data_IF_439069794248
#
_entry.id   IF_439069794248
#
_cell.length_a   1.000
_cell.length_b   1.000
_cell.length_c   1.000
_cell.angle_alpha   90.00
_cell.angle_beta   90.00
_cell.angle_gamma   90.00
#
_symmetry.space_group_name_H-M   'P 1'
#
loop_
_entity.id
_entity.type
_entity.pdbx_description
1 polymer ?
#
# COMPACT_ATOMS: atom_id res chain seq x y z
N UNK A 1 23.31 6.00 -16.18
CA UNK A 1 24.01 4.88 -15.35
C UNK A 1 24.93 3.57 -16.22
N UNK A 2 25.39 3.68 -14.61
CA UNK A 2 26.68 2.34 -15.15
C UNK A 2 26.30 1.21 -14.73
N UNK A 3 26.23 0.14 -15.60
CA UNK A 3 26.19 -1.29 -15.53
C UNK A 3 26.99 -2.22 -15.22
N UNK A 4 26.95 -2.08 -13.76
CA UNK A 4 27.94 -2.87 -13.30
C UNK A 4 27.27 -4.57 -12.87
N UNK A 5 27.85 -5.36 -13.85
CA UNK A 5 27.38 -6.68 -13.60
C UNK A 5 27.88 -7.14 -12.61
N UNK A 6 28.89 -6.94 -11.50
CA UNK A 6 29.71 -7.29 -10.28
C UNK A 6 27.98 -7.73 -9.26
N UNK A 7 27.54 -6.54 -8.99
CA UNK A 7 26.51 -6.29 -8.12
C UNK A 7 25.28 -7.60 -7.76
N UNK A 8 25.25 -8.05 -9.08
CA UNK A 8 23.99 -9.07 -9.86
C UNK A 8 24.61 -10.18 -9.38
N UNK A 9 26.01 -10.34 -9.42
CA UNK A 9 26.47 -12.03 -9.11
C UNK A 9 26.87 -11.93 -7.21
N UNK A 10 26.90 -11.23 -6.39
CA UNK A 10 26.94 -11.36 -5.48
C UNK A 10 25.12 -11.91 -4.39
N UNK A 11 24.55 -11.35 -5.51
CA UNK A 11 23.20 -11.56 -4.94
C UNK A 11 22.22 -13.06 -5.18
N UNK A 12 23.37 -13.61 -5.64
CA UNK A 12 22.95 -15.43 -5.73
C UNK A 12 23.95 -16.13 -5.59
N UNK A 13 25.31 -16.09 -4.84
CA UNK A 13 25.82 -16.65 -4.06
C UNK A 13 26.16 -16.79 -2.24
N UNK A 14 24.84 -16.02 -1.73
CA UNK A 14 24.78 -16.03 -0.55
C UNK A 14 23.57 -17.51 0.10
N UNK A 15 22.97 -18.10 -0.58
CA UNK A 15 22.61 -19.81 0.08
C UNK A 15 23.23 -20.68 0.89
N UNK A 16 24.21 -20.21 1.57
CA UNK A 16 24.61 -21.38 2.67
C UNK A 16 23.41 -21.42 3.54
N UNK A 17 22.90 -22.44 2.96
CA UNK A 17 21.90 -23.12 3.92
C UNK A 17 22.53 -24.11 5.07
N UNK A 18 22.92 -23.49 6.61
CA UNK A 18 22.68 -23.95 7.28
C UNK A 18 22.33 -24.96 7.89
N UNK A 19 22.61 -26.30 7.85
CA UNK A 19 22.11 -27.68 8.08
C UNK A 19 21.93 -27.38 9.56
N UNK A 20 20.67 -27.27 10.36
CA UNK A 20 20.01 -27.33 11.28
C UNK A 20 20.25 -29.13 11.72
N UNK A 21 21.40 -29.50 12.55
CA UNK A 21 21.20 -30.52 13.04
C UNK A 21 20.05 -30.58 14.28
N UNK A 22 19.21 -31.67 13.76
CA UNK A 22 18.00 -32.11 15.03
C UNK A 22 18.88 -32.75 15.73
N UNK A 23 19.12 -32.14 17.13
CA UNK A 23 19.26 -33.18 18.19
C UNK A 23 18.24 -34.09 18.69
N UNK A 24 18.44 -35.27 18.27
CA UNK A 24 17.15 -36.53 18.75
C UNK A 24 17.63 -37.03 20.38
N UNK A 25 17.68 -35.41 21.44
CA UNK A 25 17.66 -36.46 22.87
C UNK A 25 16.34 -37.28 23.34
N UNK A 26 16.36 -38.15 23.54
CA UNK A 26 15.59 -39.46 23.98
C UNK A 26 16.55 -39.51 25.55
N UNK A 27 15.66 -39.02 26.40
CA UNK A 27 16.04 -39.67 27.77
C UNK A 27 14.93 -40.41 28.05
N UNK A 28 15.54 -41.60 28.43
CA UNK A 28 14.70 -42.99 28.95
C UNK A 28 13.78 -43.03 30.26
N UNK A 29 12.76 -42.93 30.00
CA UNK A 29 11.76 -42.92 31.34
C UNK A 29 11.49 -44.15 31.83
N UNK A 30 12.28 -44.56 32.78
CA UNK A 30 12.39 -45.69 33.39
C UNK A 30 10.61 -45.98 34.41
N UNK A 31 9.57 -46.64 33.38
CA UNK A 31 8.32 -46.68 34.16
C UNK A 31 8.69 -48.55 34.46
N UNK A 32 8.47 -48.56 36.06
CA UNK A 32 8.43 -50.56 36.34
C UNK A 32 6.89 -50.49 35.77
N UNK A 33 7.19 -51.92 35.74
CA UNK A 33 6.26 -53.20 36.00
C UNK A 33 4.57 -52.70 35.81
N UNK A 34 4.42 -53.28 33.61
CA UNK A 34 3.46 -53.93 33.04
C UNK A 34 4.07 -55.24 31.96
N UNK A 35 3.44 -55.95 32.17
CA UNK A 35 3.88 -57.07 31.38
C UNK A 35 3.22 -56.94 30.11
N UNK A 36 3.21 -56.42 29.50
CA UNK A 36 2.30 -55.85 27.90
C UNK A 36 2.83 -57.48 27.13
N UNK A 37 2.34 -58.45 26.94
CA UNK A 37 2.53 -59.87 26.07
C UNK A 37 2.49 -59.33 24.76
N UNK A 38 3.07 -58.75 23.75
CA UNK A 38 3.00 -58.32 22.50
C UNK A 38 3.46 -59.61 21.88
N UNK A 39 2.43 -60.95 21.46
CA UNK A 39 2.54 -61.56 20.52
C UNK A 39 2.27 -61.27 19.27
N UNK A 40 2.83 -60.19 18.43
CA UNK A 40 2.42 -59.69 17.30
C UNK A 40 2.94 -60.34 16.19
N UNK A 41 2.76 -61.49 15.99
CA UNK A 41 2.77 -62.53 14.68
C UNK A 41 2.57 -61.40 13.61
N UNK A 42 4.34 -61.55 12.83
CA UNK A 42 4.70 -60.66 12.06
C UNK A 42 4.18 -61.87 10.98
N UNK A 43 3.37 -61.34 10.15
CA UNK A 43 2.83 -61.97 8.85
C UNK A 43 3.30 -60.82 8.13
N UNK A 44 4.43 -61.69 7.42
CA UNK A 44 4.99 -61.05 6.53
C UNK A 44 4.48 -60.98 4.89
N UNK A 45 3.40 -60.20 4.97
CA UNK A 45 3.00 -59.64 4.01
C UNK A 45 3.92 -59.00 2.91
N UNK A 46 3.64 -60.40 1.38
CA UNK A 46 4.77 -59.81 0.63
C UNK A 46 5.18 -58.99 0.15
N UNK A 47 6.11 -58.79 -0.32
CA UNK A 47 6.71 -56.89 -0.78
C UNK A 47 6.00 -56.81 -2.67
N UNK A 48 4.95 -57.07 -2.57
CA UNK A 48 4.79 -56.85 -4.04
C UNK A 48 6.01 -55.29 -4.34
N UNK A 49 6.71 -56.04 -5.08
CA UNK A 49 7.54 -54.97 -6.05
C UNK A 49 6.78 -54.43 -7.21
N UNK A 50 6.13 -53.32 -6.58
CA UNK A 50 5.38 -52.43 -7.52
C UNK A 50 6.17 -52.26 -9.00
N UNK A 51 5.42 -52.38 -10.05
CA UNK A 51 6.54 -52.02 -11.13
C UNK A 51 6.30 -50.55 -11.29
N UNK A 52 7.84 -49.55 -10.97
CA UNK A 52 7.76 -48.51 -10.82
C UNK A 52 7.55 -47.72 -11.95
N UNK A 53 7.82 -48.10 -13.10
CA UNK A 53 7.75 -47.81 -14.47
C UNK A 53 6.45 -46.65 -15.06
N UNK A 54 5.02 -47.01 -13.97
CA UNK A 54 3.98 -46.39 -14.11
C UNK A 54 3.99 -44.71 -13.52
N UNK A 55 4.60 -44.71 -12.65
CA UNK A 55 4.85 -43.21 -12.15
C UNK A 55 5.40 -42.07 -12.70
N UNK A 56 6.40 -42.33 -13.24
CA UNK A 56 7.36 -41.23 -14.16
C UNK A 56 6.45 -40.98 -15.53
N UNK A 57 5.37 -41.48 -16.30
CA UNK A 57 4.87 -41.08 -16.95
C UNK A 57 3.84 -40.22 -16.75
N UNK A 58 3.00 -40.36 -15.48
CA UNK A 58 1.84 -39.60 -14.78
C UNK A 58 2.89 -38.55 -14.23
N UNK A 59 3.71 -38.63 -13.63
CA UNK A 59 4.36 -37.26 -13.16
C UNK A 59 4.88 -36.12 -14.48
N UNK A 60 5.19 -36.66 -15.48
CA UNK A 60 5.66 -35.82 -16.62
C UNK A 60 4.17 -35.35 -17.39
N UNK A 61 2.77 -35.93 -17.30
CA UNK A 61 1.68 -35.21 -18.24
C UNK A 61 1.30 -34.33 -16.44
N UNK A 62 1.48 -34.72 -15.47
CA UNK A 62 0.77 -33.66 -14.42
C UNK A 62 1.49 -32.31 -14.38
N UNK A 63 2.92 -32.21 -14.66
CA UNK A 63 4.01 -31.31 -14.80
C UNK A 63 3.54 -30.28 -16.54
N UNK A 64 2.99 -31.12 -17.03
CA UNK A 64 2.94 -30.60 -18.30
C UNK A 64 1.57 -29.88 -18.63
N UNK A 65 0.57 -30.53 -17.60
CA UNK A 65 -0.57 -29.81 -17.58
C UNK A 65 -0.40 -28.34 -16.55
N UNK A 66 0.14 -28.26 -15.71
CA UNK A 66 0.57 -27.78 -14.68
C UNK A 66 1.07 -26.12 -15.30
N UNK A 67 1.88 -27.21 -15.93
CA UNK A 67 2.78 -25.61 -17.06
C UNK A 67 2.07 -25.42 -17.53
N UNK A 68 0.95 -25.52 -18.39
CA UNK A 68 0.05 -25.05 -19.37
C UNK A 68 -1.04 -24.19 -18.63
N UNK A 69 -1.61 -24.41 -17.52
CA UNK A 69 -2.56 -23.78 -17.08
C UNK A 69 -1.48 -22.61 -16.55
N UNK A 70 -0.66 -22.48 -15.97
CA UNK A 70 0.23 -21.42 -15.36
C UNK A 70 0.56 -20.40 -16.70
N UNK A 71 0.85 -20.97 -17.85
CA UNK A 71 0.97 -19.82 -19.22
C UNK A 71 -0.22 -19.29 -19.43
N UNK A 72 -1.58 -20.13 -19.31
CA UNK A 72 -2.80 -19.80 -19.90
C UNK A 72 -3.21 -18.83 -18.73
N UNK A 73 -3.38 -19.26 -17.08
CA UNK A 73 -3.37 -17.99 -16.30
C UNK A 73 -2.31 -16.71 -16.51
N UNK A 74 -1.49 -16.61 -16.73
CA UNK A 74 -0.42 -15.74 -17.25
C UNK A 74 -0.89 -15.05 -18.20
N UNK A 75 -1.17 -15.54 -19.34
CA UNK A 75 -2.13 -15.14 -20.37
C UNK A 75 -3.29 -14.17 -20.67
N UNK A 76 -3.95 -14.67 -19.19
CA UNK A 76 -5.04 -14.16 -19.12
C UNK A 76 -5.06 -13.27 -18.61
N UNK A 77 -4.23 -13.16 -17.26
CA UNK A 77 -3.69 -11.92 -16.77
C UNK A 77 -3.18 -10.62 -17.28
N UNK A 78 -2.15 -11.04 -18.20
CA UNK A 78 -1.54 -10.31 -19.23
C UNK A 78 -2.91 -9.70 -20.00
N UNK A 79 -3.58 -10.52 -20.51
CA UNK A 79 -4.77 -9.63 -21.61
C UNK A 79 -5.22 -8.73 -20.97
N UNK A 80 -5.85 -8.61 -19.54
CA UNK A 80 -6.59 -8.36 -18.46
C UNK A 80 -6.07 -7.04 -18.04
N UNK A 81 -4.60 -7.18 -17.64
CA UNK A 81 -3.69 -5.72 -17.83
C UNK A 81 -3.90 -4.89 -19.01
N UNK A 82 -3.42 -5.60 -19.75
CA UNK A 82 -3.48 -4.60 -21.21
C UNK A 82 -4.88 -4.18 -21.55
N UNK A 83 -6.07 -4.86 -21.45
CA UNK A 83 -7.16 -4.01 -21.78
C UNK A 83 -7.34 -2.39 -20.54
N UNK A 84 -7.10 -3.27 -19.41
CA UNK A 84 -6.85 -2.08 -17.80
C UNK A 84 -6.15 -0.68 -18.76
N UNK A 85 -5.05 -1.29 -18.96
CA UNK A 85 -3.97 -0.04 -19.57
C UNK A 85 -4.95 0.84 -20.63
N UNK A 86 -4.95 -0.02 -21.68
CA UNK A 86 -5.69 0.22 -22.78
C UNK A 86 -7.20 1.40 -22.29
N UNK A 87 -8.05 1.18 -21.80
CA UNK A 87 -9.07 1.71 -20.87
C UNK A 87 -8.58 3.30 -20.59
N UNK A 88 -7.93 3.08 -19.07
CA UNK A 88 -7.52 4.21 -18.22
C UNK A 88 -6.34 4.75 -18.71
N UNK A 89 -5.66 4.61 -19.70
CA UNK A 89 -4.96 5.77 -20.76
C UNK A 89 -5.44 6.24 -21.77
N UNK A 90 -4.29 7.27 -22.08
CA UNK A 90 -4.66 7.81 -23.68
C UNK A 90 -3.51 7.79 -24.48
N UNK A 91 -3.28 7.23 -26.07
CA UNK A 91 -2.09 8.07 -26.22
C UNK A 91 -2.06 9.16 -27.26
N UNK A 92 -0.84 9.72 -27.05
CA UNK A 92 -0.70 11.07 -27.19
C UNK A 92 0.64 11.30 -27.86
N UNK A 93 0.77 11.99 -29.03
CA UNK A 93 2.38 12.71 -29.12
C UNK A 93 2.73 14.00 -28.46
N UNK A 94 1.60 14.23 -27.91
CA UNK A 94 2.38 15.95 -26.64
C UNK A 94 1.37 15.13 -25.69
N UNK A 95 2.28 14.86 -24.68
CA UNK A 95 1.67 14.58 -23.24
C UNK A 95 1.78 16.04 -22.22
N UNK A 96 1.33 16.15 -21.47
CA UNK A 96 0.90 17.24 -20.92
C UNK A 96 1.96 17.33 -20.01
N UNK A 97 3.08 18.49 -19.80
CA UNK A 97 4.48 18.69 -19.22
C UNK A 97 3.86 20.02 -18.00
N UNK A 98 4.34 19.58 -16.41
CA UNK A 98 4.29 20.05 -15.85
C UNK A 98 5.54 20.94 -15.17
N UNK A 99 5.80 21.82 -14.79
CA UNK A 99 6.21 22.96 -14.00
C UNK A 99 7.77 22.11 -13.17
N UNK A 100 8.85 21.88 -13.29
CA UNK A 100 9.57 21.03 -12.90
C UNK A 100 10.37 21.86 -11.63
N UNK A 101 10.13 21.93 -10.34
CA UNK A 101 10.74 22.56 -9.31
C UNK A 101 11.86 22.01 -9.11
N UNK A 102 13.41 22.57 -9.65
CA UNK A 102 14.47 22.43 -9.34
C UNK A 102 14.84 22.56 -7.97
N UNK A 103 15.33 21.50 -7.25
CA UNK A 103 15.90 21.66 -5.76
C UNK A 103 17.01 20.77 -5.72
N UNK A 104 18.26 21.46 -4.80
CA UNK A 104 19.19 20.35 -4.66
C UNK A 104 19.32 19.11 -3.60
N UNK A 105 19.89 18.04 -3.83
CA UNK A 105 19.95 16.73 -2.87
C UNK A 105 19.90 17.20 -1.39
N UNK A 106 20.98 18.70 -0.94
CA UNK A 106 20.86 19.10 0.13
C UNK A 106 20.05 19.60 0.63
N UNK A 107 19.27 20.68 -0.32
CA UNK A 107 18.03 20.90 0.54
C UNK A 107 16.68 19.63 0.59
N UNK A 108 16.48 18.50 -0.38
CA UNK A 108 15.91 17.41 -0.24
C UNK A 108 16.18 16.64 1.00
N UNK A 109 17.34 16.79 1.61
CA UNK A 109 18.05 16.01 3.03
C UNK A 109 17.35 16.68 4.04
N UNK A 110 17.42 17.97 3.63
CA UNK A 110 16.77 19.08 4.98
C UNK A 110 15.21 18.79 5.00
N UNK A 111 14.71 18.75 4.64
CA UNK A 111 13.27 18.69 3.96
C UNK A 111 12.95 16.85 4.90
N UNK A 112 13.49 16.28 4.62
CA UNK A 112 13.49 14.56 4.86
C UNK A 112 13.71 14.45 6.22
N UNK A 113 15.06 15.59 6.98
CA UNK A 113 15.28 15.63 8.07
C UNK A 113 14.69 15.93 8.95
N UNK A 114 13.85 17.01 8.51
CA UNK A 114 12.97 17.86 9.28
C UNK A 114 11.80 17.41 9.53
N UNK A 115 10.88 16.15 8.53
CA UNK A 115 10.11 15.47 8.85
C UNK A 115 10.32 14.43 10.07
N UNK A 116 11.55 13.56 9.65
CA UNK A 116 11.92 12.69 10.42
C UNK A 116 11.48 13.13 11.91
N UNK A 117 12.63 14.51 12.59
CA UNK A 117 12.65 15.07 12.97
C UNK A 117 11.13 15.14 14.10
N UNK A 118 10.62 15.74 13.32
CA UNK A 118 8.86 16.12 13.45
C UNK A 118 8.40 15.00 13.91
N UNK A 119 8.62 13.76 13.20
CA UNK A 119 7.61 12.24 13.80
C UNK A 119 8.68 11.80 15.11
N UNK A 120 9.49 12.20 15.12
CA UNK A 120 10.59 11.65 16.11
C UNK A 120 10.55 12.18 17.64
N UNK A 121 10.03 13.67 17.72
CA UNK A 121 9.55 14.44 18.57
C UNK A 121 8.25 14.43 19.15
N UNK A 122 7.59 13.98 17.85
CA UNK A 122 5.94 13.74 18.27
C UNK A 122 6.13 12.53 19.00
N UNK A 123 6.67 11.41 18.74
CA UNK A 123 6.87 10.05 18.75
C UNK A 123 7.69 9.61 20.93
N UNK A 124 8.15 10.92 20.72
CA UNK A 124 9.22 10.82 21.87
C UNK A 124 8.36 11.69 23.03
N UNK A 125 7.23 11.95 22.53
CA UNK A 125 6.19 12.50 23.23
C UNK A 125 6.95 14.09 23.83
N UNK A 126 7.91 15.08 23.19
CA UNK A 126 8.31 15.97 23.85
C UNK A 126 7.23 17.39 23.74
N UNK A 127 7.33 17.75 25.11
CA UNK A 127 6.68 19.17 25.57
C UNK A 127 6.44 20.20 24.18
N UNK A 128 7.32 20.85 24.00
CA UNK A 128 7.47 21.59 22.95
C UNK A 128 7.89 21.08 21.48
N UNK A 129 6.68 20.78 20.54
CA UNK A 129 7.42 20.25 19.19
C UNK A 129 6.73 21.72 18.37
N UNK A 130 7.73 21.80 17.17
CA UNK A 130 7.21 22.69 16.78
C UNK A 130 6.25 22.47 15.29
N UNK A 131 5.84 22.99 14.59
CA UNK A 131 4.84 22.38 13.82
C UNK A 131 5.69 22.14 12.61
N UNK A 132 5.24 21.10 11.90
CA UNK A 132 5.67 20.93 10.28
C UNK A 132 4.97 21.81 9.54
N UNK A 133 5.77 22.55 8.57
CA UNK A 133 5.30 22.99 7.51
C UNK A 133 5.85 22.26 6.43
N UNK A 134 5.28 22.16 5.53
CA UNK A 134 5.84 21.31 4.10
C UNK A 134 4.95 22.29 2.76
N UNK A 135 5.59 23.43 2.56
CA UNK A 135 5.69 23.88 0.80
C UNK A 135 5.00 23.01 0.21
N UNK A 136 4.31 24.15 -1.07
CA UNK A 136 4.40 23.13 -2.33
C UNK A 136 5.33 22.91 -3.22
N UNK A 137 6.18 23.93 -2.98
CA UNK A 137 7.82 23.62 -3.96
C UNK A 137 8.53 22.62 -3.34
N UNK A 138 8.37 22.53 -1.84
CA UNK A 138 9.19 21.44 -0.83
C UNK A 138 8.67 20.12 -1.68
N UNK A 139 6.93 19.71 -1.59
CA UNK A 139 6.56 18.73 -2.19
C UNK A 139 6.69 18.45 -3.93
N UNK A 140 6.46 19.44 -4.50
CA UNK A 140 7.27 19.61 -5.90
C UNK A 140 8.57 19.22 -6.43
N UNK A 141 9.09 20.02 -5.31
CA UNK A 141 10.97 19.69 -5.77
C UNK A 141 10.85 18.01 -5.12
N UNK A 142 10.35 17.34 -4.42
CA UNK A 142 10.43 16.14 -4.05
C UNK A 142 10.05 14.94 -5.16
N UNK A 143 8.76 15.29 -5.98
CA UNK A 143 8.55 15.19 -6.99
C UNK A 143 9.62 14.89 -8.23
N UNK A 144 10.33 15.93 -8.33
CA UNK A 144 11.05 16.44 -8.87
C UNK A 144 12.35 15.81 -9.08
N UNK A 145 12.61 15.22 -8.35
CA UNK A 145 13.59 14.15 -7.73
C UNK A 145 13.49 12.78 -8.65
N UNK A 146 12.18 12.26 -8.75
CA UNK A 146 11.73 11.24 -9.41
C UNK A 146 12.00 10.83 -11.39
N UNK A 147 12.48 9.95 -11.78
CA UNK A 147 12.33 9.75 -12.93
C UNK A 147 11.14 9.91 -13.30
N UNK A 148 10.39 9.28 -12.68
CA UNK A 148 9.05 8.81 -13.54
C UNK A 148 8.14 10.11 -12.97
N UNK A 149 8.15 10.80 -11.82
CA UNK A 149 6.90 11.91 -11.57
C UNK A 149 7.25 13.63 -12.29
N UNK A 150 8.72 13.70 -12.54
CA UNK A 150 9.66 14.41 -12.80
C UNK A 150 9.00 15.27 -14.23
N UNK A 151 8.55 16.36 -13.95
CA UNK A 151 7.60 17.32 -14.73
C UNK A 151 6.32 16.55 -15.43
N UNK A 152 5.92 15.42 -14.81
CA UNK A 152 4.75 14.49 -15.11
C UNK A 152 3.70 14.48 -14.17
N UNK A 153 4.02 15.26 -12.81
CA UNK A 153 3.27 15.63 -12.00
C UNK A 153 3.44 16.81 -11.47
N UNK A 154 2.13 17.68 -10.66
CA UNK A 154 2.25 18.67 -10.09
C UNK A 154 1.64 18.43 -9.06
N UNK A 155 1.27 18.88 -7.74
CA UNK A 155 0.27 19.34 -6.67
C UNK A 155 0.52 21.29 -6.48
N UNK A 156 -0.80 21.47 -6.70
CA UNK A 156 -1.26 22.61 -5.68
C UNK A 156 -1.98 22.96 -4.91
N UNK A 157 -1.73 23.58 -3.74
CA UNK A 157 -2.10 23.97 -2.45
C UNK A 157 -3.02 24.89 -2.38
N UNK A 158 -4.03 24.92 -2.51
CA UNK A 158 -5.49 25.60 -2.01
C UNK A 158 -5.51 26.21 -0.37
N UNK A 159 -6.48 27.05 0.03
CA UNK A 159 -7.16 26.65 1.00
C UNK A 159 -8.29 25.49 1.40
N UNK A 160 -7.76 24.79 2.11
CA UNK A 160 -8.72 23.80 2.47
C UNK A 160 -8.57 22.52 1.52
N UNK A 161 -7.90 22.96 0.40
CA UNK A 161 -7.70 21.86 -1.11
C UNK A 161 -6.59 21.48 -1.66
N UNK A 162 -6.23 20.33 -1.69
CA UNK A 162 -5.33 19.91 -2.58
C UNK A 162 -5.06 19.77 -4.13
N UNK A 163 -4.76 19.66 -4.97
CA UNK A 163 -4.86 19.56 -6.34
C UNK A 163 -3.92 18.84 -6.65
N UNK A 164 -3.92 17.66 -7.33
CA UNK A 164 -3.35 16.69 -7.73
C UNK A 164 -3.35 16.84 -9.97
N UNK A 165 -2.40 17.20 -10.61
CA UNK A 165 -2.45 16.97 -11.74
C UNK A 165 -1.20 16.15 -12.47
N UNK A 166 -1.60 15.29 -12.91
CA UNK A 166 -0.54 14.16 -13.60
C UNK A 166 -0.81 13.80 -15.06
N UNK A 167 0.21 13.34 -15.23
CA UNK A 167 0.64 13.34 -16.77
C UNK A 167 1.45 11.58 -16.97
N UNK A 168 1.20 10.71 -16.65
CA UNK A 168 2.26 9.41 -15.99
C UNK A 168 2.58 8.76 -17.82
N UNK A 169 3.51 8.77 -17.85
CA UNK A 169 3.75 7.39 -18.91
C UNK A 169 3.39 6.23 -18.67
N UNK A 170 3.67 5.62 -19.40
CA UNK A 170 3.22 4.23 -19.48
C UNK A 170 4.61 3.28 -19.80
N UNK A 171 5.28 3.80 -20.26
CA UNK A 171 6.30 2.87 -20.54
C UNK A 171 7.08 2.07 -19.74
N UNK A 172 7.10 2.71 -18.31
CA UNK A 172 7.67 1.71 -17.29
C UNK A 172 7.13 0.00 -17.22
N UNK A 173 5.49 0.16 -17.98
CA UNK A 173 5.01 -0.97 -17.74
C UNK A 173 4.99 -1.44 -19.71
N UNK A 174 5.78 -1.15 -20.03
CA UNK A 174 6.00 -1.68 -21.49
C UNK A 174 5.08 -1.07 -22.58
N UNK A 175 3.78 -0.04 -22.15
CA UNK A 175 3.03 0.82 -23.25
C UNK A 175 3.70 1.85 -23.67
N UNK A 176 4.85 1.90 -24.38
CA UNK A 176 4.88 3.21 -24.89
C UNK A 176 3.65 3.95 -25.64
N UNK A 177 4.22 5.27 -25.91
CA UNK A 177 2.89 6.20 -26.61
C UNK A 177 1.74 6.63 -25.25
N UNK A 178 1.70 5.63 -24.67
CA UNK A 178 0.33 5.68 -23.55
C UNK A 178 0.54 6.62 -22.36
N UNK A 179 -0.04 7.35 -21.89
CA UNK A 179 -0.10 8.07 -20.17
C UNK A 179 -1.32 8.04 -19.55
N UNK A 180 -1.15 7.83 -18.34
CA UNK A 180 -2.47 7.85 -17.51
C UNK A 180 -2.35 9.26 -17.40
N UNK A 181 -3.18 10.15 -17.81
CA UNK A 181 -3.78 11.73 -17.64
C UNK A 181 -4.79 11.73 -16.84
N UNK A 182 -5.09 12.86 -16.29
CA UNK A 182 -5.68 13.13 -15.40
C UNK A 182 -5.85 14.37 -14.04
N UNK A 183 -6.15 14.66 -13.19
CA UNK A 183 -6.17 15.01 -12.42
C UNK A 183 -7.45 14.79 -10.80
N UNK A 184 -6.62 14.70 -9.55
CA UNK A 184 -7.89 14.50 -8.55
C UNK A 184 -7.65 15.93 -7.50
N UNK A 185 -8.14 16.10 -6.72
CA UNK A 185 -8.23 16.73 -5.64
C UNK A 185 -9.05 16.06 -4.05
N UNK A 186 -7.91 16.04 -3.37
CA UNK A 186 -8.35 16.14 -1.66
C UNK A 186 -9.14 17.80 -0.94
N UNK A 187 -10.15 17.42 -0.67
CA UNK A 187 -10.59 18.60 0.22
C UNK A 187 -11.56 18.53 1.32
N UNK A 188 -11.14 19.27 2.18
CA UNK A 188 -11.26 18.94 3.92
C UNK A 188 -12.54 19.96 3.91
N UNK A 189 -13.50 19.66 4.40
CA UNK A 189 -15.05 20.75 4.28
C UNK A 189 -15.28 20.53 6.09
N UNK A 190 -15.60 21.81 6.44
CA UNK A 190 -16.17 21.58 8.02
C UNK A 190 -17.14 22.78 7.83
N UNK A 191 -18.48 21.91 8.62
CA UNK A 191 -19.63 22.60 8.09
C UNK A 191 -19.93 23.16 10.34
N UNK A 192 -18.96 23.01 10.68
CA UNK A 192 -19.39 22.89 12.60
C UNK A 192 -20.09 21.96 13.07
N UNK A 193 -20.36 20.65 12.25
CA UNK A 193 -21.08 19.84 12.63
C UNK A 193 -20.77 18.46 11.96
N UNK A 194 -20.14 18.27 10.95
CA UNK A 194 -19.47 17.15 10.37
C UNK A 194 -17.96 17.91 9.82
N UNK A 195 -17.37 17.05 10.15
CA UNK A 195 -15.84 17.42 9.00
C UNK A 195 -15.97 15.82 7.80
N UNK A 196 -16.00 16.52 7.05
CA UNK A 196 -15.87 15.43 5.57
C UNK A 196 -14.55 16.02 4.76
N UNK A 197 -14.05 14.50 4.45
CA UNK A 197 -13.36 14.58 3.37
C UNK A 197 -13.71 14.54 1.81
N UNK A 198 -13.24 15.05 0.91
CA UNK A 198 -14.10 14.31 -0.25
C UNK A 198 -12.59 14.67 -1.25
N UNK A 199 -12.71 13.38 -1.74
CA UNK A 199 -11.41 13.21 -2.72
C UNK A 199 -12.43 12.55 -4.10
N UNK A 200 -11.37 13.46 -5.34
CA UNK A 200 -12.34 12.98 -6.41
C UNK A 200 -10.99 12.84 -7.25
N UNK A 201 -11.27 11.69 -8.31
CA UNK A 201 -10.01 11.83 -9.45
C UNK A 201 -10.74 11.63 -11.12
N UNK A 202 -10.53 12.17 -11.82
CA UNK A 202 -11.01 12.55 -13.46
C UNK A 202 -9.35 12.04 -14.38
N UNK A 203 -9.86 11.53 -15.32
CA UNK A 203 -9.05 10.95 -16.37
C UNK A 203 -9.14 11.50 -17.27
N UNK A 204 -8.51 11.96 -18.94
CA UNK A 204 -8.93 12.26 -19.70
C UNK A 204 -9.32 10.68 -20.27
N UNK A 205 -8.77 9.86 -20.03
CA UNK A 205 -9.28 8.41 -21.35
C UNK A 205 -11.10 8.62 -20.75
N UNK A 206 -11.73 8.41 -21.84
CA UNK A 206 -13.34 8.13 -22.01
C UNK A 206 -14.09 7.16 -21.78
N UNK A 207 -14.67 6.88 -21.10
CA UNK A 207 -15.44 5.69 -20.48
C UNK A 207 -16.65 5.25 -21.25
N UNK A 208 -17.01 5.65 -21.87
CA UNK A 208 -18.22 5.69 -22.11
C UNK A 208 -19.36 4.58 -21.59
N UNK A 209 -18.11 3.59 -21.98
CA UNK A 209 -18.68 2.01 -22.33
C UNK A 209 -18.61 1.72 -20.75
N UNK A 210 -18.04 1.80 -19.96
CA UNK A 210 -17.62 1.27 -18.63
C UNK A 210 -18.26 2.43 -17.41
N UNK A 211 -18.08 3.80 -17.39
CA UNK A 211 -18.60 4.82 -16.78
C UNK A 211 -19.05 6.37 -17.58
N UNK A 212 -20.09 6.58 -17.10
CA UNK A 212 -20.19 8.07 -16.99
C UNK A 212 -19.64 8.75 -15.72
N UNK A 213 -18.41 9.87 -16.18
CA UNK A 213 -18.10 10.50 -14.76
C UNK A 213 -16.43 10.14 -14.56
N UNK A 214 -15.94 10.94 -13.21
CA UNK A 214 -14.86 10.42 -12.62
C UNK A 214 -14.64 8.86 -12.36
N UNK A 215 -13.46 8.47 -12.50
CA UNK A 215 -13.14 7.04 -11.95
C UNK A 215 -13.12 6.73 -10.57
N UNK A 216 -13.31 7.75 -10.14
CA UNK A 216 -13.35 7.84 -8.31
C UNK A 216 -13.68 8.86 -7.88
N UNK A 217 -15.29 9.03 -7.18
CA UNK A 217 -15.34 10.20 -6.05
C UNK A 217 -15.70 9.38 -4.88
N UNK A 218 -15.25 9.74 -3.62
CA UNK A 218 -15.67 9.78 -2.86
C UNK A 218 -15.91 10.73 -1.47
N UNK A 219 -16.80 10.87 -0.65
CA UNK A 219 -17.03 11.65 0.44
C UNK A 219 -17.08 11.35 2.00
N UNK A 220 -15.96 11.45 2.61
CA UNK A 220 -15.93 10.62 4.09
C UNK A 220 -15.94 11.64 4.78
N UNK A 221 -17.14 11.05 5.46
CA UNK A 221 -17.17 12.00 7.10
C UNK A 221 -16.00 11.33 7.93
N UNK A 222 -15.24 12.27 8.68
CA UNK A 222 -14.21 11.80 9.28
C UNK A 222 -14.40 12.37 11.09
N UNK A 223 -14.15 11.23 12.35
CA UNK A 223 -14.47 11.65 13.69
C UNK A 223 -13.40 11.47 14.05
N UNK A 224 -12.54 12.53 15.03
CA UNK A 224 -11.44 12.39 15.69
C UNK A 224 -11.92 12.18 17.62
N UNK A 225 -11.40 11.50 17.77
CA UNK A 225 -12.05 10.96 19.43
C UNK A 225 -10.83 11.49 20.33
N UNK A 226 -10.74 12.21 20.93
CA UNK A 226 -9.92 12.92 21.58
C UNK A 226 -8.69 12.18 23.09
N UNK A 227 -9.64 10.60 23.31
CA UNK A 227 -9.42 9.93 24.56
C UNK A 227 -8.65 8.59 24.24
N UNK A 228 -7.80 7.91 24.82
CA UNK A 228 -7.34 6.86 24.56
C UNK A 228 -7.45 5.72 25.57
N UNK A 229 -8.14 6.45 26.57
CA UNK A 229 -9.07 6.13 28.30
C UNK A 229 -10.25 5.80 28.07
N UNK A 230 -11.03 5.95 26.91
CA UNK A 230 -12.17 5.67 26.66
C UNK A 230 -11.93 4.14 26.52
N UNK A 231 -11.99 3.04 27.24
CA UNK A 231 -11.71 1.75 26.61
C UNK A 231 -12.45 1.58 24.86
N UNK A 232 -12.22 1.11 24.20
CA UNK A 232 -13.29 0.32 23.05
C UNK A 232 -13.43 1.21 21.81
N UNK A 233 -12.82 2.73 21.99
CA UNK A 233 -13.26 3.39 20.74
C UNK A 233 -12.28 4.00 19.93
N UNK A 234 -12.24 3.90 18.49
CA UNK A 234 -11.28 4.01 17.95
C UNK A 234 -10.88 5.87 17.62
N UNK A 235 -9.38 5.90 17.82
CA UNK A 235 -8.88 7.47 17.71
C UNK A 235 -9.53 8.35 16.03
N UNK A 236 -9.31 7.55 15.08
CA UNK A 236 -9.69 8.15 14.36
C UNK A 236 -11.16 7.30 13.50
N UNK A 237 -12.03 7.57 13.17
CA UNK A 237 -13.41 7.09 12.32
C UNK A 237 -13.62 8.10 10.90
N UNK A 238 -13.72 7.28 9.79
CA UNK A 238 -14.00 7.28 8.81
C UNK A 238 -15.28 6.24 7.93
N UNK A 239 -16.65 7.12 7.92
CA UNK A 239 -17.64 6.84 7.12
C UNK A 239 -17.95 7.36 5.61
N UNK A 240 -18.03 6.59 4.89
CA UNK A 240 -18.36 6.90 3.57
C UNK A 240 -19.89 7.16 3.68
N UNK A 241 -19.84 8.42 3.57
CA UNK A 241 -21.04 9.18 3.43
C UNK A 241 -21.98 9.30 1.96
N UNK A 242 -20.68 9.32 0.75
CA UNK A 242 -21.32 9.22 -0.37
C UNK A 242 -19.76 8.71 -1.15
N UNK A 243 -20.31 8.01 -2.36
CA UNK A 243 -19.70 8.25 -3.16
C UNK A 243 -19.73 6.97 -4.98
N UNK A 244 -18.99 7.38 -5.62
CA UNK A 244 -19.00 6.34 -7.33
C UNK A 244 -17.65 5.75 -7.15
N UNK A 245 -17.84 4.56 -8.07
CA UNK A 245 -16.47 4.10 -8.03
C UNK A 245 -16.66 3.47 -9.52
N UNK A 246 -15.75 4.04 -10.40
CA UNK A 246 -15.68 3.74 -11.87
C UNK A 246 -17.53 4.28 -12.40
N UNK A 247 -18.31 5.05 -11.80
CA UNK A 247 -19.52 5.48 -11.92
C UNK A 247 -20.63 4.71 -11.42
N UNK A 248 -20.07 3.82 -10.75
CA UNK A 248 -20.77 3.07 -9.59
C UNK A 248 -21.47 4.14 -8.55
N UNK A 249 -22.19 4.35 -8.54
CA UNK A 249 -23.01 4.79 -7.22
C UNK A 249 -22.44 3.44 -5.99
N UNK A 250 -21.42 3.91 -4.56
CA UNK A 250 -21.63 3.02 -3.53
C UNK A 250 -23.27 2.82 -3.06
N UNK A 251 -23.48 1.14 -3.04
CA UNK A 251 -24.63 1.13 -2.13
C UNK A 251 -25.42 1.50 -1.08
N UNK A 252 -25.96 1.85 -1.34
CA UNK A 252 -26.50 2.97 0.33
C UNK A 252 -26.80 2.03 1.30
N UNK A 253 -27.16 0.40 1.01
CA UNK A 253 -26.95 -0.43 2.29
C UNK A 253 -25.49 -0.38 2.96
N UNK A 254 -24.51 -0.22 2.28
CA UNK A 254 -22.99 -0.18 2.36
C UNK A 254 -23.42 1.24 3.76
N UNK A 255 -23.31 2.01 2.62
CA UNK A 255 -23.78 3.87 3.70
C UNK A 255 -24.23 3.67 4.95
N UNK A 256 -25.38 3.03 4.74
CA UNK A 256 -25.70 2.56 6.10
C UNK A 256 -25.59 2.26 7.42
N UNK A 257 -24.46 1.06 6.60
CA UNK A 257 -24.09 0.39 7.81
C UNK A 257 -23.03 1.19 8.90
N UNK A 258 -22.88 2.34 8.25
CA UNK A 258 -21.67 3.19 9.02
C UNK A 258 -20.30 2.56 9.31
N UNK A 259 -19.83 1.68 8.32
CA UNK A 259 -18.23 0.70 8.54
C UNK A 259 -17.48 1.59 8.61
N UNK A 260 -16.52 1.74 9.60
CA UNK A 260 -15.58 2.48 9.21
C UNK A 260 -14.80 2.16 8.65
N UNK A 261 -14.39 2.79 8.07
CA UNK A 261 -13.33 2.46 6.87
C UNK A 261 -11.77 1.80 7.04
N UNK A 262 -11.57 2.73 8.44
CA UNK A 262 -10.17 2.70 8.66
C UNK A 262 -10.29 1.53 10.09
N UNK A 263 -10.93 0.50 10.05
CA UNK A 263 -11.18 -0.69 11.18
C UNK A 263 -9.92 -1.45 10.65
N UNK A 264 -9.85 -1.74 9.21
CA UNK A 264 -8.12 -2.28 8.77
C UNK A 264 -7.00 -1.80 9.66
N UNK A 265 -6.72 -0.33 9.69
CA UNK A 265 -6.06 0.27 10.37
C UNK A 265 -5.94 -0.08 11.52
N UNK A 266 -6.59 -0.94 12.20
CA UNK A 266 -6.43 -1.10 13.48
C UNK A 266 -6.22 -2.86 14.00
N UNK A 267 -6.57 -3.76 12.90
CA UNK A 267 -5.92 -5.15 12.99
C UNK A 267 -5.01 -5.81 12.55
N UNK A 268 -3.67 -5.12 12.17
CA UNK A 268 -2.62 -5.62 11.79
C UNK A 268 -1.44 -5.77 13.06
N UNK A 269 -2.44 -5.77 14.08
CA UNK A 269 -1.00 -6.29 15.16
C UNK A 269 0.39 -5.15 16.03
N UNK A 270 1.04 -4.79 15.02
CA UNK A 270 1.67 -3.61 15.03
C UNK A 270 1.38 -2.06 14.95
N UNK A 271 0.32 -2.34 15.40
CA UNK A 271 -0.67 -0.67 15.36
C UNK A 271 0.18 0.27 16.79
N UNK A 272 0.50 -0.36 18.00
CA UNK A 272 1.07 0.76 18.82
C UNK A 272 2.01 2.51 18.24
N UNK A 273 2.80 2.05 17.46
CA UNK A 273 4.13 3.03 16.87
C UNK A 273 3.01 4.46 16.13
N UNK A 274 2.51 3.62 15.32
CA UNK A 274 1.59 4.62 14.12
C UNK A 274 0.37 5.67 14.55
N UNK A 275 -0.49 4.73 16.11
CA UNK A 275 -1.39 5.11 16.25
C UNK A 275 -0.83 6.24 17.51
N UNK A 276 0.81 6.38 18.30
CA UNK A 276 1.44 6.87 19.07
C UNK A 276 1.61 8.63 18.47
N UNK A 277 1.96 8.57 16.85
CA UNK A 277 2.24 9.48 15.95
C UNK A 277 1.07 10.29 15.51
N UNK A 278 0.33 9.30 15.14
CA UNK A 278 -1.46 10.32 15.38
C UNK A 278 -2.22 10.61 16.10
N UNK A 279 -1.61 10.24 17.25
CA UNK A 279 -2.34 10.87 18.88
C UNK A 279 -1.43 11.96 19.06
N UNK A 280 -0.11 11.67 18.90
CA UNK A 280 0.27 12.81 18.68
C UNK A 280 0.42 14.21 18.24
N UNK A 281 -0.21 14.26 16.96
CA UNK A 281 -1.10 15.47 16.27
C UNK A 281 -2.12 16.06 16.39
N UNK A 282 -1.98 17.46 16.68
CA UNK A 282 -3.22 18.31 17.15
C UNK A 282 -4.41 18.57 16.01
N UNK A 283 -3.91 18.90 14.51
CA UNK A 283 -4.24 19.24 13.70
C UNK A 283 -3.51 19.29 12.31
N UNK A 284 -4.14 18.69 11.33
CA UNK A 284 -3.48 18.93 9.36
C UNK A 284 -4.48 19.82 9.08
N UNK A 285 -3.83 21.21 8.83
CA UNK A 285 -4.44 22.24 7.61
C UNK A 285 -3.84 22.80 6.40
N UNK A 286 -4.55 22.94 5.20
CA UNK A 286 -4.48 22.93 4.19
C UNK A 286 -4.55 24.61 3.75
N UNK A 287 -3.21 25.14 3.79
CA UNK A 287 -3.56 26.60 3.49
C UNK A 287 -2.53 26.74 1.99
N UNK A 288 -2.99 28.27 1.66
CA UNK A 288 -2.64 27.95 0.31
C UNK A 288 -0.84 27.81 0.11
N UNK A 289 -0.88 27.07 -0.55
CA UNK A 289 0.76 27.01 -0.93
C UNK A 289 1.51 26.16 0.08
N UNK A 290 0.68 25.32 0.89
CA UNK A 290 1.29 25.01 2.24
C UNK A 290 0.17 24.08 2.84
N UNK A 291 1.08 22.74 3.70
CA UNK A 291 0.66 21.83 4.37
C UNK A 291 1.10 22.31 5.50
N UNK A 292 0.28 22.12 7.10
CA UNK A 292 0.44 22.63 8.26
C UNK A 292 0.11 21.36 8.98
N UNK A 293 1.12 20.76 9.64
CA UNK A 293 0.78 19.88 10.71
C UNK A 293 1.48 20.19 12.24
N UNK A 294 0.48 20.32 12.96
CA UNK A 294 -0.17 21.16 14.36
C UNK A 294 0.27 19.57 15.13
N UNK A 295 1.55 19.69 15.89
CA UNK A 295 1.68 18.75 16.89
C UNK A 295 0.86 18.99 18.39
N UNK A 296 0.12 18.21 19.33
CA UNK A 296 -0.16 18.69 20.37
C UNK A 296 0.87 18.58 21.26
N UNK A 297 0.47 19.57 22.38
CA UNK A 297 1.56 20.27 23.08
C UNK A 297 1.16 19.23 24.37
N UNK A 298 2.14 18.93 25.22
CA UNK A 298 1.54 18.06 26.40
C UNK A 298 1.88 18.93 27.41
N UNK A 299 0.93 19.71 28.07
CA UNK A 299 1.09 20.57 29.22
C UNK A 299 1.08 19.50 30.60
N UNK A 300 0.74 18.59 30.33
CA UNK A 300 0.80 17.72 32.19
C UNK A 300 1.77 17.41 32.28
N UNK A 301 3.03 17.63 32.91
CA UNK A 301 3.95 17.60 34.03
C UNK A 301 4.09 18.45 34.55
#
# INVERSE_FOLDING_TARGET
MSNDPELLKKLIDDDELEDVELQKQRSPLIVKGISIDTSSRKNKKPVRRGNFRCCCKCMVITIAIFILLVVLALGYAYSKLNNFVEDFTIETDSPQKFPIVEMSETELEKIKDRVEEFIAEVDHGKKEIEDLVLTQDEINGFAGHSDFLRGNYMITFHKDRIVEEFSLPMDILGYNDRYFVGNDYFALKSDGHKNLLEMKLETEATHEDLFDGPLYFMQLQYLMTKNKEDEGENLLQMFVERGTFFGQDVPEDYIDQHENVMDFLYDLGDYDENLYIISGIESVSIEEGKVVVKARQNENN
#
